data_IF_869597745839
#
_entry.id   IF_869597745839
#
_cell.length_a   1.000
_cell.length_b   1.000
_cell.length_c   1.000
_cell.angle_alpha   90.00
_cell.angle_beta   90.00
_cell.angle_gamma   90.00
#
_symmetry.space_group_name_H-M   'P 1'
#
loop_
_entity.id
_entity.type
_entity.pdbx_description
1 polymer ?
#
# COMPACT_ATOMS: atom_id res chain seq x y z
N UNK A 1 -34.59 -5.32 -52.61
CA UNK A 1 -33.27 -6.50 -51.61
C UNK A 1 -31.94 -6.25 -51.33
N UNK A 2 -31.79 -6.16 -50.00
CA UNK A 2 -30.40 -6.06 -49.56
C UNK A 2 -30.14 -5.17 -48.58
N UNK A 3 -30.59 -5.31 -47.16
CA UNK A 3 -29.99 -5.08 -45.44
C UNK A 3 -29.31 -4.40 -45.26
N UNK A 4 -29.72 -3.14 -44.81
CA UNK A 4 -28.44 -2.37 -43.68
C UNK A 4 -28.09 -2.72 -42.62
N UNK A 5 -27.15 -3.07 -42.20
CA UNK A 5 -26.81 -3.54 -40.75
C UNK A 5 -26.13 -2.65 -40.06
N UNK A 6 -27.22 -1.79 -38.85
CA UNK A 6 -26.65 -0.55 -37.93
C UNK A 6 -26.69 -1.90 -36.58
N UNK A 7 -25.03 -0.93 -36.56
CA UNK A 7 -24.32 -1.94 -35.38
C UNK A 7 -25.06 -1.38 -34.10
N UNK A 8 -25.71 -2.21 -33.03
CA UNK A 8 -26.14 -1.85 -31.81
C UNK A 8 -25.87 -1.23 -30.78
N UNK A 9 -25.55 -0.12 -30.65
CA UNK A 9 -25.13 0.29 -29.21
C UNK A 9 -26.23 -0.57 -28.21
N UNK A 10 -25.54 -1.59 -27.39
CA UNK A 10 -25.69 -2.14 -26.04
C UNK A 10 -25.83 -1.33 -25.06
N UNK A 11 -27.46 -0.60 -24.68
CA UNK A 11 -27.40 0.46 -23.26
C UNK A 11 -26.87 -0.46 -22.35
N UNK A 12 -26.15 0.25 -21.11
CA UNK A 12 -25.92 -0.10 -20.09
C UNK A 12 -27.01 -0.12 -19.36
N UNK A 13 -27.71 -0.39 -19.04
CA UNK A 13 -29.12 0.17 -18.10
C UNK A 13 -27.99 0.48 -16.62
N UNK A 14 -28.63 1.31 -15.79
CA UNK A 14 -28.27 2.22 -14.80
C UNK A 14 -29.68 1.02 -14.01
N UNK A 15 -29.77 0.59 -13.05
CA UNK A 15 -30.61 0.14 -12.48
C UNK A 15 -30.43 0.24 -11.07
N UNK A 16 -30.20 1.91 -10.63
CA UNK A 16 -30.32 1.94 -9.19
C UNK A 16 -31.21 1.10 -8.09
N UNK A 17 -30.67 -0.06 -8.14
CA UNK A 17 -31.09 -1.14 -6.99
C UNK A 17 -30.83 -0.73 -6.10
N UNK A 18 -32.01 0.57 -4.73
CA UNK A 18 -32.06 0.96 -3.94
C UNK A 18 -32.07 -0.30 -2.84
N UNK A 19 -30.93 -0.54 -2.39
CA UNK A 19 -30.72 -1.63 -1.37
C UNK A 19 -31.27 -1.25 -0.12
N UNK A 20 -32.61 -1.03 -0.07
CA UNK A 20 -33.46 -1.12 1.90
C UNK A 20 -32.97 -2.11 2.33
N UNK A 21 -31.87 -2.30 2.92
CA UNK A 21 -31.83 -3.11 3.82
C UNK A 21 -32.85 -2.78 5.27
N UNK A 22 -34.04 -3.59 5.94
CA UNK A 22 -34.22 -3.41 6.73
C UNK A 22 -33.17 -3.66 7.51
N UNK A 23 -33.24 -2.56 8.60
CA UNK A 23 -31.99 -2.90 9.76
C UNK A 23 -32.95 -2.96 10.78
N UNK A 24 -32.87 -4.65 11.02
CA UNK A 24 -33.62 -5.10 12.34
C UNK A 24 -33.24 -4.18 13.99
N UNK A 25 -34.14 -3.48 14.47
CA UNK A 25 -33.96 -2.85 15.46
C UNK A 25 -33.06 -3.75 16.84
N UNK A 26 -31.53 -4.00 17.29
CA UNK A 26 -31.10 -5.13 18.52
C UNK A 26 -32.38 -5.34 19.46
N UNK A 27 -32.55 -6.45 19.36
CA UNK A 27 -33.43 -7.08 20.24
C UNK A 27 -32.48 -7.47 21.83
N UNK A 28 -32.39 -6.35 22.05
CA UNK A 28 -32.18 -6.09 23.63
C UNK A 28 -31.23 -4.80 23.76
N UNK A 29 -31.57 -3.96 24.84
CA UNK A 29 -30.48 -2.80 25.36
C UNK A 29 -29.57 -3.45 26.41
N UNK A 30 -28.83 -3.39 25.91
CA UNK A 30 -27.07 -3.69 26.88
C UNK A 30 -27.91 -2.51 28.34
N UNK A 31 -27.59 -3.13 29.68
CA UNK A 31 -27.77 -2.29 30.85
C UNK A 31 -26.70 -1.64 31.55
N UNK A 32 -25.62 -2.20 31.09
CA UNK A 32 -24.14 -1.82 31.73
C UNK A 32 -22.95 -1.89 31.31
N UNK A 33 -21.81 -1.85 30.98
CA UNK A 33 -21.06 -1.46 30.04
C UNK A 33 -19.91 -2.53 30.47
N UNK A 34 -20.04 -3.19 31.61
CA UNK A 34 -19.06 -3.96 32.28
C UNK A 34 -19.60 -5.39 31.69
N UNK A 35 -20.28 -5.73 31.25
CA UNK A 35 -21.05 -6.79 31.22
C UNK A 35 -19.96 -7.36 29.53
N UNK A 36 -19.49 -6.69 29.17
CA UNK A 36 -18.51 -6.96 27.86
C UNK A 36 -17.23 -7.01 28.20
N UNK A 37 -16.70 -7.40 29.09
CA UNK A 37 -15.70 -7.75 29.50
C UNK A 37 -15.30 -9.03 30.39
N UNK A 38 -14.62 -9.96 29.68
CA UNK A 38 -14.37 -11.13 30.94
C UNK A 38 -13.87 -11.12 31.73
N UNK A 39 -13.59 -12.04 32.51
CA UNK A 39 -12.87 -11.87 34.16
C UNK A 39 -11.59 -11.82 33.65
N UNK A 40 -10.65 -12.46 32.58
CA UNK A 40 -9.32 -11.69 32.20
C UNK A 40 -9.81 -10.53 31.28
N UNK A 41 -10.36 -9.71 31.49
CA UNK A 41 -10.17 -8.63 30.92
C UNK A 41 -10.28 -8.60 28.97
N UNK A 42 -10.57 -9.31 28.57
CA UNK A 42 -10.74 -8.89 26.95
C UNK A 42 -12.42 -8.96 26.80
N UNK A 43 -12.31 -8.12 25.80
CA UNK A 43 -13.33 -7.51 25.14
C UNK A 43 -14.61 -9.10 24.57
N UNK A 44 -15.59 -9.55 25.19
CA UNK A 44 -16.57 -10.70 24.76
C UNK A 44 -17.64 -9.82 23.09
N UNK A 45 -16.70 -9.89 22.15
CA UNK A 45 -17.48 -10.05 21.57
C UNK A 45 -18.67 -11.03 20.89
N UNK A 46 -20.03 -11.46 20.84
CA UNK A 46 -20.67 -12.45 21.30
C UNK A 46 -19.96 -13.37 20.06
N UNK A 47 -19.61 -14.59 20.38
CA UNK A 47 -19.35 -15.75 19.55
C UNK A 47 -20.47 -15.71 18.14
N UNK A 48 -19.91 -15.17 17.07
CA UNK A 48 -20.31 -16.16 15.74
C UNK A 48 -21.66 -16.09 15.82
N UNK A 49 -22.38 -14.93 14.88
CA UNK A 49 -23.22 -15.02 13.92
C UNK A 49 -22.78 -15.69 13.22
N UNK A 50 -23.10 -17.13 12.69
CA UNK A 50 -22.73 -17.72 11.55
C UNK A 50 -22.60 -17.32 10.10
N UNK A 51 -21.56 -16.60 9.92
CA UNK A 51 -21.82 -15.63 8.71
C UNK A 51 -22.32 -16.73 7.51
N UNK A 52 -23.85 -16.06 6.86
CA UNK A 52 -24.32 -17.18 6.11
C UNK A 52 -23.65 -17.84 5.03
N UNK A 53 -23.49 -19.29 4.60
CA UNK A 53 -22.31 -19.58 3.52
C UNK A 53 -22.31 -19.29 2.72
N UNK A 54 -23.30 -19.03 1.78
CA UNK A 54 -23.79 -17.87 0.78
C UNK A 54 -22.71 -16.42 0.77
N UNK A 55 -22.50 -15.54 2.18
CA UNK A 55 -21.93 -14.60 2.46
C UNK A 55 -20.51 -14.84 2.22
N UNK A 56 -19.71 -16.11 2.92
CA UNK A 56 -18.68 -16.57 2.81
C UNK A 56 -18.33 -16.98 1.48
N UNK A 57 -19.24 -17.90 1.00
CA UNK A 57 -18.90 -18.41 -0.83
C UNK A 57 -18.73 -16.62 -1.63
N UNK A 58 -19.37 -15.79 -1.24
CA UNK A 58 -19.42 -14.26 -2.23
C UNK A 58 -18.08 -13.71 -1.76
N UNK A 59 -17.60 -13.98 -0.38
CA UNK A 59 -16.58 -13.01 0.16
C UNK A 59 -15.14 -13.57 -0.36
N UNK A 60 -15.28 -15.10 -0.48
CA UNK A 60 -14.29 -16.38 -0.58
C UNK A 60 -14.36 -15.99 -2.54
N UNK A 61 -15.00 -15.96 -2.93
CA UNK A 61 -15.25 -15.95 -4.63
C UNK A 61 -14.51 -14.03 -4.66
N UNK A 62 -14.94 -13.25 -4.18
CA UNK A 62 -14.28 -11.96 -4.20
C UNK A 62 -13.12 -11.74 -3.90
N UNK A 63 -12.39 -12.49 -2.83
CA UNK A 63 -10.90 -12.53 -2.47
C UNK A 63 -10.37 -13.69 -3.71
N UNK A 64 -10.82 -14.96 -4.34
CA UNK A 64 -10.40 -15.51 -5.22
C UNK A 64 -9.93 -14.69 -6.48
N UNK A 65 -10.87 -13.86 -7.31
CA UNK A 65 -11.42 -13.22 -8.61
C UNK A 65 -9.73 -12.05 -8.42
N UNK A 66 -10.09 -11.43 -6.74
CA UNK A 66 -8.76 -10.50 -6.67
C UNK A 66 -6.96 -11.13 -6.90
N UNK A 67 -6.98 -12.46 -6.18
CA UNK A 67 -6.14 -13.53 -6.57
C UNK A 67 -5.68 -13.65 -7.86
N UNK A 68 -7.08 -14.13 -8.85
CA UNK A 68 -6.69 -14.78 -10.05
C UNK A 68 -6.11 -13.31 -11.00
N UNK A 69 -6.88 -12.18 -10.81
CA UNK A 69 -7.04 -10.93 -11.23
C UNK A 69 -5.21 -10.39 -10.91
N UNK A 70 -4.56 -10.55 -9.85
CA UNK A 70 -3.00 -10.46 -9.46
C UNK A 70 -2.28 -11.24 -10.38
N UNK A 71 -2.52 -12.30 -10.08
CA UNK A 71 -1.99 -13.36 -11.02
C UNK A 71 -1.70 -13.48 -12.28
N UNK A 72 -2.74 -12.97 -13.53
CA UNK A 72 -2.92 -13.03 -14.48
C UNK A 72 -2.07 -11.66 -14.84
N UNK A 73 -2.27 -10.86 -13.90
CA UNK A 73 -1.89 -9.25 -14.55
C UNK A 73 -0.17 -9.60 -14.19
N UNK A 74 0.23 -9.99 -12.96
CA UNK A 74 1.74 -10.59 -12.81
C UNK A 74 2.18 -11.66 -14.13
N UNK A 75 1.47 -12.23 -14.37
CA UNK A 75 2.16 -13.55 -15.71
C UNK A 75 2.55 -12.67 -16.45
N UNK A 76 1.33 -11.82 -17.38
CA UNK A 76 1.77 -10.90 -18.34
C UNK A 76 2.71 -10.00 -18.09
N UNK A 77 3.43 -9.08 -16.69
CA UNK A 77 4.64 -9.05 -16.67
C UNK A 77 6.08 -9.43 -16.31
N UNK A 78 5.85 -10.72 -16.66
CA UNK A 78 6.92 -11.59 -16.48
C UNK A 78 7.62 -11.74 -17.73
N UNK A 79 6.96 -11.47 -19.12
CA UNK A 79 7.50 -11.68 -20.26
C UNK A 79 8.15 -9.91 -20.56
N UNK A 80 9.38 -9.52 -20.06
CA UNK A 80 9.93 -7.93 -19.88
C UNK A 80 10.95 -8.13 -20.54
N UNK A 81 11.56 -9.36 -21.61
CA UNK A 81 12.72 -8.89 -22.86
C UNK A 81 13.21 -7.40 -23.18
N UNK A 82 11.69 -6.96 -23.46
CA UNK A 82 11.54 -5.06 -23.47
C UNK A 82 10.37 -4.97 -23.16
N UNK A 83 10.47 -3.90 -22.07
CA UNK A 83 9.25 -3.66 -21.68
C UNK A 83 8.30 -2.65 -22.72
N UNK A 84 7.09 -3.23 -22.96
CA UNK A 84 5.98 -3.43 -24.08
C UNK A 84 5.83 -1.87 -23.71
N UNK A 85 5.27 -0.72 -24.64
CA UNK A 85 4.98 0.62 -24.56
C UNK A 85 3.86 0.43 -23.51
N UNK A 86 2.93 -0.93 -23.90
CA UNK A 86 1.32 -0.36 -22.95
C UNK A 86 1.66 -0.70 -21.07
N UNK A 87 2.58 -1.31 -20.92
CA UNK A 87 3.53 -1.01 -19.62
C UNK A 87 3.77 0.15 -19.46
N UNK A 88 4.49 0.59 -19.89
CA UNK A 88 4.94 2.29 -19.52
C UNK A 88 4.08 3.34 -19.82
N UNK A 89 3.27 3.53 -20.47
CA UNK A 89 2.08 4.07 -19.84
C UNK A 89 0.99 3.96 -19.16
N UNK A 90 0.88 3.01 -18.49
CA UNK A 90 0.49 2.62 -17.29
C UNK A 90 1.13 2.55 -16.22
N UNK A 91 2.09 2.84 -16.07
CA UNK A 91 2.95 3.15 -14.52
C UNK A 91 3.51 4.40 -14.92
N UNK A 92 3.33 5.18 -15.94
CA UNK A 92 3.55 6.85 -16.11
C UNK A 92 2.43 7.28 -16.00
N UNK A 93 1.07 6.48 -15.97
CA UNK A 93 0.09 7.37 -15.22
C UNK A 93 -0.47 6.76 -14.00
N UNK A 94 0.34 5.74 -13.49
CA UNK A 94 0.43 5.61 -12.13
C UNK A 94 1.80 6.86 -11.35
N UNK A 95 2.39 6.87 -11.93
CA UNK A 95 3.42 7.95 -11.22
C UNK A 95 2.78 9.45 -10.61
N UNK A 96 1.93 9.98 -12.24
CA UNK A 96 1.06 11.26 -11.79
C UNK A 96 0.09 11.12 -10.73
N UNK A 97 -0.35 9.74 -10.51
CA UNK A 97 -1.24 9.88 -9.37
C UNK A 97 -0.57 10.01 -8.09
N UNK A 98 0.78 9.46 -8.02
CA UNK A 98 1.30 9.40 -7.30
C UNK A 98 1.86 10.65 -6.57
N UNK A 99 2.05 11.51 -7.41
CA UNK A 99 2.27 12.85 -7.05
C UNK A 99 1.27 13.83 -6.70
N UNK A 100 0.50 13.49 -6.90
CA UNK A 100 -0.74 14.15 -6.47
C UNK A 100 -1.49 13.24 -5.01
N UNK A 101 -1.20 12.41 -4.49
CA UNK A 101 -1.75 11.67 -3.68
C UNK A 101 -1.72 11.83 -2.12
N UNK A 102 -3.05 12.20 -1.01
CA UNK A 102 -3.47 12.06 -0.10
C UNK A 102 -3.91 11.00 1.03
N UNK A 103 -4.85 10.98 0.31
CA UNK A 103 -5.18 10.01 1.06
C UNK A 103 -6.13 8.89 0.16
N UNK A 104 -6.47 7.68 1.09
CA UNK A 104 -7.39 6.56 -0.13
C UNK A 104 -6.74 5.37 -0.44
N UNK A 105 -7.15 4.87 -1.21
CA UNK A 105 -6.84 3.66 -1.62
C UNK A 105 -5.74 3.71 -2.81
N UNK A 106 -4.41 3.34 -3.11
CA UNK A 106 -3.42 2.87 -3.56
C UNK A 106 -3.83 1.96 -5.10
N UNK A 107 -3.65 2.29 -6.52
CA UNK A 107 -3.77 1.47 -7.41
C UNK A 107 -3.32 0.23 -7.62
N UNK A 108 -4.33 -0.79 -7.90
CA UNK A 108 -3.90 -2.02 -7.53
C UNK A 108 -2.30 -2.56 -8.84
N UNK A 109 -2.29 -1.91 -9.74
CA UNK A 109 -1.19 -1.57 -10.83
C UNK A 109 -0.02 -1.23 -9.98
N UNK A 110 -0.36 -0.72 -9.13
CA UNK A 110 1.54 -0.23 -7.84
C UNK A 110 1.45 -1.50 -6.88
N UNK A 111 -0.15 -1.88 -6.26
CA UNK A 111 0.23 -3.07 -4.75
C UNK A 111 1.13 -4.33 -5.55
N UNK A 112 1.20 -4.46 -6.81
CA UNK A 112 1.58 -5.97 -7.23
C UNK A 112 3.55 -5.88 -7.72
N UNK A 113 3.41 -4.58 -7.87
CA UNK A 113 4.98 -4.04 -8.08
C UNK A 113 5.99 -4.97 -7.53
N UNK A 114 5.89 -5.17 -5.93
CA UNK A 114 6.64 -6.09 -5.23
C UNK A 114 7.01 -7.63 -5.64
N UNK A 115 6.08 -8.15 -6.20
CA UNK A 115 5.96 -9.40 -6.65
C UNK A 115 6.35 -9.68 -8.15
N UNK A 116 6.96 -8.64 -8.78
CA UNK A 116 7.37 -8.74 -10.36
C UNK A 116 8.71 -9.03 -10.27
N UNK A 117 9.88 -9.61 -10.97
CA UNK A 117 11.09 -9.73 -11.13
C UNK A 117 11.75 -8.57 -11.19
N UNK A 118 11.12 -8.08 -12.22
CA UNK A 118 12.32 -6.58 -12.65
C UNK A 118 11.52 -4.83 -11.99
N UNK A 119 10.68 -5.66 -10.82
CA UNK A 119 10.37 -4.44 -10.31
C UNK A 119 10.66 -2.96 -9.85
N UNK A 120 12.21 -3.24 -9.60
CA UNK A 120 12.80 -2.02 -9.21
C UNK A 120 12.59 -1.00 -11.17
N UNK A 121 13.26 -1.92 -12.02
CA UNK A 121 13.00 -1.19 -13.44
C UNK A 121 11.34 -0.53 -13.57
N UNK A 122 10.38 -1.26 -13.13
CA UNK A 122 9.36 -0.30 -13.06
C UNK A 122 8.66 0.21 -12.50
N UNK A 123 9.33 -0.08 -10.68
CA UNK A 123 9.20 1.40 -10.04
C UNK A 123 9.95 2.75 -10.10
N UNK A 124 10.86 2.52 -11.55
CA UNK A 124 11.39 3.82 -11.95
C UNK A 124 10.70 4.78 -12.99
N UNK A 125 9.95 3.62 -13.84
CA UNK A 125 8.70 4.35 -14.56
C UNK A 125 7.59 4.85 -13.81
N UNK A 126 7.58 4.77 -12.53
CA UNK A 126 6.27 5.93 -11.80
C UNK A 126 7.03 7.12 -11.42
N UNK A 127 8.67 7.00 -11.42
CA UNK A 127 8.92 8.14 -10.83
C UNK A 127 9.21 8.78 -9.58
N UNK A 128 9.73 8.06 -8.33
CA UNK A 128 9.62 7.35 -7.25
C UNK A 128 10.33 8.92 -6.28
N UNK A 129 10.57 10.18 -7.21
CA UNK A 129 11.51 11.35 -7.07
C UNK A 129 10.41 12.01 -6.42
N UNK A 130 9.32 12.11 -7.27
CA UNK A 130 7.70 13.34 -7.73
C UNK A 130 6.88 13.07 -6.60
N UNK A 131 6.89 11.94 -5.77
CA UNK A 131 5.93 11.52 -5.27
C UNK A 131 5.37 12.22 -3.84
N UNK A 132 4.23 12.41 -3.72
CA UNK A 132 3.65 12.93 -2.40
C UNK A 132 4.92 11.96 -1.55
N UNK A 133 4.73 12.90 0.27
CA UNK A 133 5.27 12.36 1.26
C UNK A 133 4.34 11.26 1.87
N UNK A 134 2.71 11.65 1.53
CA UNK A 134 1.50 10.20 2.05
C UNK A 134 1.56 9.33 1.05
N UNK A 135 2.48 9.59 -0.10
CA UNK A 135 2.60 8.13 -1.28
C UNK A 135 3.99 7.30 -1.02
N UNK A 136 4.90 8.47 -0.42
CA UNK A 136 5.89 7.49 0.14
C UNK A 136 5.80 6.61 1.60
N UNK A 137 5.25 6.83 2.28
CA UNK A 137 4.39 6.39 3.15
C UNK A 137 3.81 5.04 3.15
N UNK A 138 2.78 5.21 2.04
CA UNK A 138 1.97 4.07 1.96
C UNK A 138 2.69 2.87 0.98
N UNK A 139 3.67 3.46 0.18
CA UNK A 139 4.71 2.61 -0.63
C UNK A 139 5.70 2.05 0.39
N UNK A 140 6.10 2.58 1.16
CA UNK A 140 7.07 1.63 1.96
C UNK A 140 6.45 0.65 3.03
N UNK A 141 4.87 1.29 3.43
CA UNK A 141 3.98 -0.23 4.00
C UNK A 141 4.25 -1.02 3.21
N UNK A 142 3.83 -1.48 1.73
CA UNK A 142 3.46 -2.34 0.75
C UNK A 142 4.66 -3.01 0.60
N UNK A 143 5.99 -2.45 0.06
CA UNK A 143 7.03 -2.83 -0.33
C UNK A 143 7.91 -3.29 1.09
N UNK A 144 7.83 -2.77 2.13
CA UNK A 144 8.36 -3.81 3.11
C UNK A 144 7.60 -4.82 3.79
N UNK A 145 6.03 -4.57 3.95
CA UNK A 145 5.78 -6.22 4.08
C UNK A 145 5.65 -7.17 3.14
N UNK A 146 5.83 -6.80 1.82
CA UNK A 146 5.91 -7.74 0.48
C UNK A 146 7.54 -8.27 0.22
N UNK A 147 8.79 -7.79 0.55
CA UNK A 147 9.62 -7.82 -0.35
C UNK A 147 10.62 -8.80 1.04
N UNK A 148 11.45 -9.67 0.46
CA UNK A 148 12.58 -10.20 0.96
C UNK A 148 13.58 -8.70 1.67
N UNK A 149 14.52 -9.18 2.46
CA UNK A 149 15.35 -7.83 3.07
C UNK A 149 16.12 -7.46 2.17
N UNK A 150 16.55 -8.53 1.10
CA UNK A 150 17.64 -7.65 0.38
C UNK A 150 16.93 -6.97 -0.94
N UNK A 151 15.82 -6.84 -1.39
CA UNK A 151 15.01 -6.36 -2.58
C UNK A 151 14.75 -4.96 -1.54
N UNK A 152 14.07 -4.56 -0.31
CA UNK A 152 13.37 -3.47 0.69
C UNK A 152 14.81 -2.72 0.92
N UNK A 153 15.96 -3.42 1.10
CA UNK A 153 17.39 -2.27 1.15
C UNK A 153 17.45 -1.31 0.01
N UNK A 154 16.72 -2.50 -1.31
CA UNK A 154 17.72 -1.47 -2.56
C UNK A 154 16.36 -0.09 -2.70
N UNK A 155 15.21 -0.68 -1.99
CA UNK A 155 14.15 0.39 -2.01
C UNK A 155 14.18 1.47 -1.25
N UNK A 156 14.57 0.74 0.16
CA UNK A 156 14.98 1.82 1.00
C UNK A 156 16.31 2.93 0.46
N UNK A 157 17.33 2.84 -0.29
CA UNK A 157 18.15 3.30 -0.24
C UNK A 157 18.04 4.11 -1.55
N UNK A 158 17.01 3.51 -2.49
CA UNK A 158 16.71 4.46 -4.03
C UNK A 158 15.63 5.43 -3.65
N UNK A 159 14.66 5.19 -2.86
CA UNK A 159 13.54 6.10 -2.34
C UNK A 159 12.96 6.25 -1.60
N UNK A 160 13.60 6.08 -0.24
CA UNK A 160 13.28 6.14 1.14
C UNK A 160 14.37 7.88 1.53
N UNK A 161 15.57 6.81 1.47
CA UNK A 161 16.41 7.50 2.06
C UNK A 161 16.41 9.02 0.91
N UNK A 162 16.54 8.82 -0.18
CA UNK A 162 16.76 10.22 -1.44
C UNK A 162 15.57 10.86 -1.27
N UNK A 163 14.48 10.50 -0.84
CA UNK A 163 13.26 11.79 -0.66
C UNK A 163 13.31 12.00 1.02
N UNK A 164 13.25 11.12 1.58
CA UNK A 164 13.90 12.34 3.16
C UNK A 164 15.93 12.90 2.59
N UNK A 165 16.30 12.81 2.42
CA UNK A 165 17.47 13.45 2.09
C UNK A 165 16.86 14.77 1.43
N UNK A 166 16.56 14.69 0.60
CA UNK A 166 15.73 15.94 -0.72
C UNK A 166 14.99 16.38 0.81
N UNK A 167 14.13 15.95 1.04
CA UNK A 167 13.47 17.13 2.15
C UNK A 167 14.24 17.53 3.33
N UNK A 168 14.87 16.95 3.74
CA UNK A 168 15.96 18.06 5.04
C UNK A 168 16.79 18.62 4.99
N UNK A 169 17.40 18.46 3.18
CA UNK A 169 17.89 19.50 2.56
C UNK A 169 17.45 20.65 2.29
N UNK A 170 16.25 20.34 1.78
CA UNK A 170 15.49 21.98 0.96
C UNK A 170 14.34 22.65 2.76
N UNK A 171 13.84 22.08 3.56
CA UNK A 171 12.69 22.33 4.44
C UNK A 171 13.86 22.27 5.95
N UNK A 172 15.33 22.22 6.15
CA UNK A 172 15.76 22.12 7.35
C UNK A 172 15.20 21.00 8.28
N UNK A 173 13.92 20.54 7.84
CA UNK A 173 13.20 20.22 9.15
C UNK A 173 12.56 18.70 7.97
N UNK A 174 12.06 17.08 8.71
CA UNK A 174 12.02 16.34 8.31
C UNK A 174 9.88 15.95 7.77
N UNK A 175 9.31 16.05 6.77
CA UNK A 175 8.05 15.72 6.48
C UNK A 175 7.49 14.47 7.74
N UNK A 176 6.51 14.93 8.50
CA UNK A 176 5.67 13.69 9.45
C UNK A 176 5.49 12.01 8.39
N UNK A 177 5.22 12.56 6.99
CA UNK A 177 4.96 11.21 6.80
C UNK A 177 6.28 10.20 6.23
N UNK A 178 7.60 11.26 5.72
CA UNK A 178 8.35 10.61 5.68
C UNK A 178 9.05 10.08 7.30
N UNK A 179 9.15 10.54 7.82
CA UNK A 179 9.39 10.10 9.09
C UNK A 179 8.61 8.83 9.89
N UNK A 180 7.14 8.83 9.60
CA UNK A 180 6.19 7.62 9.70
C UNK A 180 7.15 6.28 9.08
N UNK A 181 7.38 6.75 7.73
CA UNK A 181 7.97 5.84 6.95
C UNK A 181 9.65 5.56 7.51
N UNK A 182 9.94 5.85 7.91
CA UNK A 182 11.34 5.75 8.18
C UNK A 182 10.95 4.79 9.67
N UNK A 183 10.26 5.19 10.52
CA UNK A 183 9.18 3.87 11.18
C UNK A 183 8.76 2.69 10.80
N UNK A 184 8.27 2.74 9.86
CA UNK A 184 7.63 1.98 9.32
C UNK A 184 9.05 1.06 8.35
N UNK A 185 9.73 1.21 7.61
CA UNK A 185 10.86 0.89 7.07
C UNK A 185 11.88 -0.17 8.26
N UNK A 186 11.30 0.06 9.53
CA UNK A 186 12.13 -0.43 10.95
C UNK A 186 11.63 -1.78 11.17
N UNK A 187 10.77 -2.28 10.55
CA UNK A 187 9.94 -3.73 10.94
C UNK A 187 10.95 -4.84 10.01
N UNK A 188 11.69 -4.23 9.25
CA UNK A 188 13.02 -4.80 9.01
C UNK A 188 14.70 -4.62 9.00
N UNK A 189 14.53 -4.55 10.27
CA UNK A 189 15.72 -3.87 10.63
C UNK A 189 17.28 -4.19 10.20
N UNK A 190 17.49 -5.18 9.42
CA UNK A 190 18.72 -5.78 8.61
C UNK A 190 18.15 -4.59 6.93
N UNK A 191 17.58 -4.66 6.55
CA UNK A 191 17.11 -3.66 5.24
C UNK A 191 17.08 -2.14 5.36
N UNK A 192 16.52 -1.78 6.78
CA UNK A 192 17.09 -0.20 7.20
C UNK A 192 18.48 -0.07 7.45
N UNK A 193 19.20 -0.56 8.13
CA UNK A 193 20.89 -0.53 8.66
C UNK A 193 21.41 -0.29 7.28
N UNK A 194 20.81 -1.37 6.55
CA UNK A 194 22.29 -1.27 5.48
C UNK A 194 21.51 -0.30 4.19
N UNK A 195 20.12 0.37 4.33
CA UNK A 195 19.59 0.50 2.91
C UNK A 195 19.41 2.29 3.14
N UNK A 196 20.10 2.78 5.14
CA UNK A 196 19.71 3.88 5.16
C UNK A 196 20.88 4.34 6.15
N UNK A 197 20.99 3.43 7.15
CA UNK A 197 22.08 3.84 7.98
C UNK A 197 23.65 4.01 7.69
N UNK A 198 24.07 2.81 6.91
CA UNK A 198 25.43 3.02 6.78
C UNK A 198 25.46 4.05 5.50
N UNK A 199 24.84 3.90 4.59
CA UNK A 199 24.59 5.12 3.72
C UNK A 199 24.99 6.55 4.42
N UNK A 200 23.94 6.17 5.25
CA UNK A 200 23.93 7.84 5.91
C UNK A 200 25.80 8.04 6.82
N UNK A 201 26.38 6.88 7.70
CA UNK A 201 27.67 7.23 7.76
C UNK A 201 28.86 7.04 7.02
N UNK A 202 28.03 6.35 5.48
CA UNK A 202 29.27 6.42 4.21
C UNK A 202 29.22 8.02 3.99
N UNK A 203 28.49 8.58 3.44
CA UNK A 203 28.21 9.79 3.15
C UNK A 203 28.35 11.14 4.18
N UNK A 204 28.53 12.42 3.43
CA UNK A 204 28.20 13.26 4.16
C UNK A 204 27.29 13.48 4.88
N UNK A 205 26.82 12.79 6.25
CA UNK A 205 25.87 13.13 7.29
C UNK A 205 26.18 14.40 8.35
N UNK A 206 24.86 15.12 8.05
CA UNK A 206 24.68 16.52 8.56
C UNK A 206 24.04 15.83 10.04
N UNK A 207 24.41 16.64 11.00
CA UNK A 207 23.93 16.88 12.60
C UNK A 207 22.63 16.75 12.80
N UNK A 208 21.72 17.57 11.48
CA UNK A 208 20.40 17.19 11.52
C UNK A 208 20.04 15.91 11.27
N UNK A 209 20.52 15.35 10.02
CA UNK A 209 19.95 13.61 9.54
C UNK A 209 19.98 12.89 10.56
N UNK A 210 21.55 13.33 11.34
CA UNK A 210 21.95 12.06 12.49
C UNK A 210 20.90 12.24 13.71
N UNK A 211 20.46 13.40 14.14
CA UNK A 211 19.29 13.79 14.88
C UNK A 211 18.18 13.19 15.09
N UNK A 212 17.57 13.12 13.93
CA UNK A 212 16.16 12.73 13.06
C UNK A 212 16.81 11.37 12.97
N UNK A 213 17.39 10.61 12.55
CA UNK A 213 17.18 9.33 12.61
C UNK A 213 17.73 8.62 13.73
N UNK A 214 18.56 9.25 14.82
CA UNK A 214 18.73 8.60 16.17
C UNK A 214 17.18 8.74 16.84
N UNK A 215 16.41 9.88 16.60
CA UNK A 215 15.00 9.97 17.54
C UNK A 215 14.23 9.01 16.65
N UNK A 216 13.87 7.89 15.58
CA UNK A 216 13.49 7.39 15.38
C UNK A 216 14.06 5.98 15.86
N UNK A 217 15.08 5.47 15.85
CA UNK A 217 15.58 4.47 16.56
C UNK A 217 15.71 4.84 17.89
N UNK A 218 15.58 5.31 18.78
CA UNK A 218 15.26 5.56 19.86
C UNK A 218 13.68 5.40 19.89
N UNK A 219 12.56 5.66 19.12
CA UNK A 219 11.33 5.19 19.11
C UNK A 219 10.79 4.31 18.76
N UNK A 220 11.55 3.80 18.17
CA UNK A 220 11.25 2.47 17.43
C UNK A 220 12.15 1.27 18.38
N UNK A 221 13.19 1.48 19.15
CA UNK A 221 13.74 0.26 20.21
C UNK A 221 12.96 0.77 21.56
N UNK A 222 12.49 1.50 22.21
CA UNK A 222 11.97 2.11 23.35
C UNK A 222 10.40 1.61 23.56
N UNK A 223 9.75 0.83 22.17
CA UNK A 223 8.62 0.22 22.25
C UNK A 223 8.83 -1.39 23.02
N UNK A 224 10.26 -1.65 22.85
CA UNK A 224 10.42 -2.98 23.19
C UNK A 224 11.43 -2.82 24.62
#
# INVERSE_FOLDING_TARGET
MGKTNRTKHVKVSHKDTVLKRKIEEPKEKIKDPEDLIDAEGFICLPASEEVPEEVENELQAFRANRVTFNTELSEKLKDTSSLDPKIKDVYSKVGKILRGYRSGKLPNAFKIIPGLEKWMEILELTSPDDWSPQAVYQATKIFVSSMGPKQSQKFLYRTLYNAAKKDIQKHKKLNYHHYLALKKAFYKPAAWIRGILFPLCEEDCTLKEATIIGSVISKVCAWH
#
